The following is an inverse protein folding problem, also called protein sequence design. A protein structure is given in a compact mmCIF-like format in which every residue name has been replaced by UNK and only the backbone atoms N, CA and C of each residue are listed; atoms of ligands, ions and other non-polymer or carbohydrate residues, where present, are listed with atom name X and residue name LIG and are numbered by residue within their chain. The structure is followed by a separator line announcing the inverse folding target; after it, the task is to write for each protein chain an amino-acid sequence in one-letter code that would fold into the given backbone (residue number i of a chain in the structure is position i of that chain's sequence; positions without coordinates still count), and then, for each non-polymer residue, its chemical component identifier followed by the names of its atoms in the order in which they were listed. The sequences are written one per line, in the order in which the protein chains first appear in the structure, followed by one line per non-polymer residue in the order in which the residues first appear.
data_IF_100518505655
#
_entry.id   IF_100518505655
#
_cell.length_a   1.000
_cell.length_b   1.000
_cell.length_c   1.000
_cell.angle_alpha   90.00
_cell.angle_beta   90.00
_cell.angle_gamma   90.00
#
_symmetry.space_group_name_H-M   'P 1'
#
loop_
_entity.id
_entity.type
_entity.pdbx_description
1 polymer ?
#
# COMPACT_ATOMS: atom_id res chain seq x y z
N UNK A 1 -0.19 10.10 -5.89
CA UNK A 1 -1.07 10.82 -4.95
C UNK A 1 0.12 9.76 -3.90
N UNK A 2 -0.38 10.34 -2.29
CA UNK A 2 0.33 10.13 -1.49
C UNK A 2 2.07 9.83 -1.40
N UNK A 3 2.57 10.75 -2.15
CA UNK A 3 3.98 10.89 -2.88
C UNK A 3 4.62 10.11 -2.03
N UNK A 4 4.58 10.80 -0.67
CA UNK A 4 6.07 11.19 0.10
C UNK A 4 7.42 11.41 -0.65
N UNK A 5 8.54 11.06 0.12
CA UNK A 5 9.51 10.82 -1.04
C UNK A 5 9.73 10.99 -2.40
N UNK A 6 8.73 10.34 -3.02
CA UNK A 6 8.87 10.24 -4.26
C UNK A 6 9.93 8.78 -4.65
N UNK A 7 9.61 7.52 -3.90
CA UNK A 7 10.20 6.51 -3.56
C UNK A 7 10.86 6.06 -5.14
N UNK A 8 9.80 5.74 -5.90
CA UNK A 8 9.77 5.47 -7.24
C UNK A 8 9.75 5.97 -8.61
N UNK A 9 10.41 7.29 -8.00
CA UNK A 9 10.64 8.44 -9.24
C UNK A 9 11.33 7.63 -9.78
N UNK A 10 12.62 7.30 -9.91
CA UNK A 10 13.93 6.52 -10.63
C UNK A 10 13.39 5.12 -11.12
N UNK A 11 12.51 4.88 -10.62
CA UNK A 11 12.08 3.93 -11.36
C UNK A 11 11.29 4.24 -12.91
N UNK A 12 10.72 4.87 -12.63
CA UNK A 12 9.72 5.29 -13.94
C UNK A 12 10.42 6.63 -14.93
N UNK A 13 11.70 7.06 -14.38
CA UNK A 13 11.70 8.20 -15.31
C UNK A 13 12.52 7.71 -16.81
N UNK A 14 12.84 6.65 -17.08
CA UNK A 14 13.18 6.07 -18.23
C UNK A 14 11.86 6.29 -19.19
N UNK A 15 10.85 6.04 -18.76
CA UNK A 15 9.52 6.02 -19.49
C UNK A 15 8.31 7.14 -19.52
N UNK A 16 9.05 8.13 -18.80
CA UNK A 16 8.11 9.28 -18.53
C UNK A 16 8.78 10.69 -18.69
N UNK A 17 7.74 11.48 -19.13
CA UNK A 17 8.17 12.88 -19.75
C UNK A 17 8.12 14.24 -18.11
N UNK A 18 6.77 13.76 -17.18
CA UNK A 18 6.98 14.25 -16.06
C UNK A 18 6.61 13.32 -14.82
N UNK A 19 6.89 13.38 -13.78
CA UNK A 19 6.52 12.71 -12.75
C UNK A 19 6.04 13.86 -11.74
N UNK A 20 4.87 14.23 -11.44
CA UNK A 20 4.23 15.01 -9.98
C UNK A 20 3.74 14.21 -9.18
N UNK A 21 4.18 14.35 -7.99
CA UNK A 21 3.98 14.35 -6.55
C UNK A 21 2.21 15.36 -5.67
N UNK A 22 1.41 14.49 -5.43
CA UNK A 22 0.50 14.89 -4.39
C UNK A 22 0.83 14.37 -3.20
N UNK A 23 0.06 15.04 -2.28
CA UNK A 23 0.34 14.76 -0.70
C UNK A 23 -0.76 15.25 0.12
N UNK A 24 -1.35 15.06 0.89
CA UNK A 24 -2.74 15.52 1.28
C UNK A 24 -2.44 16.84 1.95
N UNK A 25 -1.59 16.87 3.22
CA UNK A 25 -1.95 17.90 3.44
C UNK A 25 -0.07 17.99 4.28
N UNK A 26 0.83 19.97 4.47
CA UNK A 26 2.11 19.93 4.63
C UNK A 26 1.68 19.80 6.79
N UNK A 27 0.67 19.87 7.00
CA UNK A 27 0.24 19.47 8.81
C UNK A 27 0.25 18.09 8.75
N UNK A 28 -0.15 16.86 7.95
CA UNK A 28 0.02 15.26 8.27
C UNK A 28 1.72 14.98 8.53
N UNK A 29 2.19 15.83 8.91
CA UNK A 29 3.48 15.15 9.68
C UNK A 29 4.32 14.78 8.69
N UNK A 30 4.30 13.99 7.13
CA UNK A 30 4.89 14.01 6.32
C UNK A 30 6.32 15.01 5.97
N UNK A 31 7.19 14.25 6.54
CA UNK A 31 8.77 15.17 6.50
C UNK A 31 9.10 14.77 4.93
N UNK A 32 8.81 15.42 4.07
CA UNK A 32 9.18 15.66 2.51
C UNK A 32 8.40 16.72 1.79
N UNK A 33 9.43 17.35 1.50
CA UNK A 33 9.47 18.37 0.44
C UNK A 33 9.59 18.14 -0.82
N UNK A 34 8.68 16.65 -1.28
CA UNK A 34 9.11 16.40 -2.21
C UNK A 34 7.67 16.19 -2.61
N UNK A 35 6.73 16.77 -2.52
CA UNK A 35 5.35 17.06 -3.31
C UNK A 35 5.31 18.07 -3.94
N UNK A 36 4.76 18.03 -5.07
CA UNK A 36 4.50 19.46 -5.95
C UNK A 36 3.04 19.89 -5.56
N UNK A 37 2.40 19.44 -5.14
CA UNK A 37 1.14 20.07 -4.65
C UNK A 37 0.88 19.23 -3.51
N UNK A 38 -0.26 20.31 -2.67
CA UNK A 38 -0.89 19.47 -1.60
C UNK A 38 -2.35 19.85 -1.90
N UNK A 39 -2.89 19.19 -1.44
CA UNK A 39 -4.59 18.71 -2.16
C UNK A 39 -5.08 17.69 -1.32
N UNK A 40 -6.16 16.84 -1.56
CA UNK A 40 -7.41 15.75 -1.71
C UNK A 40 -7.77 14.84 -2.67
N UNK A 41 -7.39 13.67 -2.32
CA UNK A 41 -7.44 12.86 -3.76
C UNK A 41 -8.60 13.24 -4.19
N UNK A 42 -9.52 12.95 -3.35
CA UNK A 42 -11.43 13.35 -3.69
C UNK A 42 -11.23 14.44 -4.48
N UNK A 43 -10.87 15.87 -4.56
CA UNK A 43 -10.74 16.74 -5.43
C UNK A 43 -9.25 17.09 -5.70
N UNK A 44 -8.83 16.79 -7.17
CA UNK A 44 -7.56 17.27 -7.71
C UNK A 44 -7.41 18.13 -7.95
N UNK A 45 -6.22 18.96 -7.93
CA UNK A 45 -6.36 20.32 -8.63
C UNK A 45 -5.30 20.32 -9.73
N UNK A 46 -6.45 19.47 -10.60
CA UNK A 46 -6.06 18.81 -12.12
C UNK A 46 -6.71 19.29 -12.82
N UNK A 47 -6.52 19.51 -14.36
CA UNK A 47 -7.46 19.33 -15.34
C UNK A 47 -7.96 17.85 -15.36
N UNK A 48 -9.08 17.93 -16.54
CA UNK A 48 -9.88 16.53 -16.84
C UNK A 48 -8.98 16.37 -18.39
N UNK A 49 -8.67 14.93 -17.88
CA UNK A 49 -7.59 13.90 -19.30
C UNK A 49 -6.56 14.74 -19.47
N UNK A 50 -5.85 14.89 -17.57
CA UNK A 50 -4.51 15.52 -18.04
C UNK A 50 -3.22 14.95 -18.22
N UNK A 51 -3.58 13.54 -17.13
CA UNK A 51 -2.43 12.44 -16.86
C UNK A 51 -2.77 11.25 -17.58
N UNK A 52 -1.55 10.14 -18.10
CA UNK A 52 -1.39 9.58 -18.01
C UNK A 52 -1.61 8.14 -17.49
N UNK A 53 -0.80 8.35 -16.49
CA UNK A 53 -0.45 7.31 -15.57
C UNK A 53 -0.91 7.92 -14.01
N UNK A 54 -1.74 7.05 -12.82
CA UNK A 54 -1.57 7.66 -11.51
C UNK A 54 -1.33 6.60 -10.81
N UNK A 55 -0.01 6.63 -9.89
CA UNK A 55 0.40 5.64 -8.99
C UNK A 55 -0.15 6.27 -7.35
N UNK A 56 -0.86 4.89 -6.99
CA UNK A 56 -1.14 5.32 -5.98
C UNK A 56 -0.89 3.99 -4.76
N UNK A 57 -0.15 3.96 -4.03
CA UNK A 57 0.62 2.95 -2.96
C UNK A 57 0.67 2.81 -1.57
N UNK A 58 -0.23 2.40 -0.93
CA UNK A 58 -0.56 1.61 0.38
C UNK A 58 -1.01 3.27 0.90
N UNK A 59 -2.01 3.96 0.34
CA UNK A 59 -2.58 5.17 0.29
C UNK A 59 -4.59 4.74 0.59
N UNK A 60 -5.00 4.25 -0.36
CA UNK A 60 -6.10 3.68 -0.20
C UNK A 60 -6.87 3.54 0.77
N UNK A 61 -6.02 2.99 1.86
CA UNK A 61 -6.83 2.68 2.79
C UNK A 61 -6.71 3.81 4.27
N UNK A 62 -6.24 5.15 3.60
CA UNK A 62 -6.16 6.16 4.57
C UNK A 62 -7.24 6.93 4.06
N UNK A 63 -7.81 7.34 2.61
CA UNK A 63 -8.50 7.95 1.94
C UNK A 63 -10.03 7.70 2.77
N UNK A 64 -10.76 8.84 2.92
CA UNK A 64 -12.03 8.59 3.44
C UNK A 64 -13.20 7.91 2.91
N UNK A 65 -12.80 8.85 1.51
CA UNK A 65 -14.12 8.63 0.82
C UNK A 65 -13.37 8.05 -0.57
N UNK A 66 -13.32 6.85 -0.86
CA UNK A 66 -12.71 6.40 -2.07
C UNK A 66 -13.36 6.26 -3.32
N UNK A 67 -14.38 6.28 -2.84
CA UNK A 67 -15.56 6.74 -4.29
C UNK A 67 -15.15 7.81 -4.61
N UNK A 68 -15.66 8.78 -4.52
CA UNK A 68 -15.05 10.29 -4.74
C UNK A 68 -13.38 10.54 -4.98
N UNK A 69 -12.57 9.86 -4.55
CA UNK A 69 -11.18 9.57 -5.02
C UNK A 69 -11.30 8.76 -5.82
N UNK A 70 -11.58 7.91 -6.57
CA UNK A 70 -11.86 6.92 -7.67
C UNK A 70 -12.26 7.35 -8.82
N UNK A 71 -13.55 8.45 -8.46
CA UNK A 71 -13.79 9.13 -9.72
C UNK A 71 -13.68 10.24 -10.27
N UNK A 72 -12.26 10.77 -9.63
CA UNK A 72 -11.45 12.00 -9.79
C UNK A 72 -9.99 11.06 -10.31
N UNK A 73 -9.39 10.19 -9.98
CA UNK A 73 -8.48 9.68 -10.75
C UNK A 73 -9.01 9.46 -12.29
N UNK A 74 -10.29 8.59 -12.26
CA UNK A 74 -10.94 8.64 -13.74
C UNK A 74 -11.20 10.16 -14.33
N UNK A 75 -11.64 11.29 -13.72
CA UNK A 75 -11.66 12.65 -14.37
C UNK A 75 -10.36 12.96 -15.07
N UNK A 76 -9.33 12.47 -14.51
CA UNK A 76 -8.04 13.31 -14.31
C UNK A 76 -7.07 12.66 -15.08
N UNK A 77 -7.44 11.14 -15.63
CA UNK A 77 -7.11 10.15 -17.04
C UNK A 77 -7.26 10.84 -18.28
N UNK A 78 -6.57 10.30 -18.68
CA UNK A 78 -6.29 10.50 -20.20
C UNK A 78 -7.56 9.37 -20.57
N UNK A 79 -8.65 8.97 -21.86
CA UNK A 79 -8.98 7.90 -22.28
C UNK A 79 -7.61 6.90 -23.03
N UNK A 80 -7.94 5.72 -22.22
CA UNK A 80 -6.60 4.68 -22.37
C UNK A 80 -5.50 4.82 -21.23
N UNK A 81 -5.54 6.17 -20.71
CA UNK A 81 -4.75 5.93 -18.96
C UNK A 81 -4.91 5.11 -18.21
N UNK A 82 -3.66 5.21 -17.22
CA UNK A 82 -3.81 3.86 -16.40
C UNK A 82 -3.26 4.17 -14.86
N UNK A 83 -4.32 3.42 -13.97
CA UNK A 83 -3.95 3.82 -12.91
C UNK A 83 -3.23 2.48 -12.10
N UNK A 84 -1.94 2.50 -11.41
CA UNK A 84 -1.00 1.90 -10.71
C UNK A 84 -1.49 1.65 -9.04
N UNK A 85 -2.41 0.87 -8.25
CA UNK A 85 -2.59 0.89 -7.08
C UNK A 85 -1.93 -0.15 -5.92
N UNK A 86 -1.46 -0.07 -5.06
CA UNK A 86 -1.50 -1.23 -4.18
C UNK A 86 -2.14 -0.67 -2.61
N UNK A 87 -3.09 -1.55 -2.21
CA UNK A 87 -3.84 -1.53 -1.20
C UNK A 87 -3.94 -2.72 -0.03
N UNK A 88 -3.52 -2.28 1.43
CA UNK A 88 -3.40 -3.95 2.20
C UNK A 88 -4.96 -4.31 1.81
N UNK A 89 -4.79 -5.68 2.35
CA UNK A 89 -6.03 -6.75 2.54
C UNK A 89 -6.11 -7.45 4.14
N UNK A 90 -5.21 -7.98 4.47
CA UNK A 90 -4.63 -8.68 5.51
C UNK A 90 -3.48 -7.75 6.25
N UNK A 91 -3.78 -7.04 6.86
CA UNK A 91 -3.20 -6.31 7.39
C UNK A 91 -3.47 -5.56 8.54
N UNK A 92 -2.49 -4.92 9.90
CA UNK A 92 -3.05 -4.77 10.86
C UNK A 92 -3.44 -2.94 10.45
N UNK A 93 -3.96 -2.41 12.04
CA UNK A 93 -4.61 -0.81 11.53
C UNK A 93 -2.79 -0.24 12.12
N UNK A 94 -2.50 0.26 11.23
CA UNK A 94 -0.88 0.97 11.71
C UNK A 94 -0.61 2.46 11.53
N UNK A 95 -2.12 3.41 11.44
CA UNK A 95 -1.73 4.46 11.54
C UNK A 95 -3.44 5.67 12.24
N UNK A 96 -3.37 6.49 12.69
CA UNK A 96 -4.49 7.01 12.94
C UNK A 96 -5.83 7.30 11.95
N UNK A 97 -5.37 7.15 11.02
CA UNK A 97 -6.20 7.79 9.94
C UNK A 97 -6.35 6.30 8.80
N UNK A 98 -6.68 5.17 9.11
CA UNK A 98 -6.56 3.73 8.50
C UNK A 98 -8.15 3.33 8.68
N UNK A 99 -8.54 3.76 7.71
CA UNK A 99 -10.55 3.49 7.47
C UNK A 99 -10.72 2.40 6.86
N UNK A 100 -9.83 1.34 5.89
CA UNK A 100 -10.62 0.38 4.79
C UNK A 100 -9.64 -0.66 4.87
N UNK A 101 -9.58 -1.50 4.59
CA UNK A 101 -9.12 -3.03 3.82
C UNK A 101 -9.95 -3.69 2.62
N UNK A 102 -9.19 -3.42 1.67
CA UNK A 102 -9.93 -3.46 0.42
C UNK A 102 -9.22 -5.11 -0.30
N UNK A 103 -10.55 -5.45 -0.41
CA UNK A 103 -10.51 -6.98 -1.23
C UNK A 103 -10.38 -7.01 -2.77
N UNK A 104 -9.55 -7.90 -2.83
CA UNK A 104 -9.14 -7.44 -4.60
C UNK A 104 -10.39 -7.15 -5.55
N UNK A 105 -11.71 -7.73 -5.00
CA UNK A 105 -12.88 -7.67 -6.16
C UNK A 105 -13.44 -6.32 -5.26
N UNK A 106 -13.33 -6.00 -4.05
CA UNK A 106 -13.89 -4.64 -3.26
C UNK A 106 -13.48 -3.32 -4.09
N UNK A 107 -12.00 -3.22 -4.32
CA UNK A 107 -11.27 -2.22 -5.14
C UNK A 107 -12.26 -2.33 -6.51
N UNK A 108 -12.00 -3.62 -7.29
CA UNK A 108 -12.03 -3.04 -8.28
C UNK A 108 -13.23 -3.47 -8.84
N UNK A 109 -14.38 -3.56 -8.15
CA UNK A 109 -15.95 -3.06 -8.03
C UNK A 109 -16.08 -1.52 -8.23
N UNK A 110 -15.60 -0.59 -7.18
CA UNK A 110 -15.46 0.68 -6.85
C UNK A 110 -14.91 0.91 -8.07
N UNK A 111 -13.84 0.65 -8.63
CA UNK A 111 -13.25 1.27 -9.98
C UNK A 111 -13.75 1.24 -11.46
N UNK A 112 -14.81 0.02 -11.24
CA UNK A 112 -15.30 -0.49 -12.64
C UNK A 112 -16.32 0.73 -12.97
N UNK A 113 -16.95 1.17 -11.04
CA UNK A 113 -18.20 2.19 -11.64
C UNK A 113 -17.71 3.52 -12.35
N UNK A 114 -16.62 3.92 -12.69
CA UNK A 114 -16.38 4.98 -12.95
C UNK A 114 -15.67 4.52 -14.32
N UNK A 115 -15.69 3.58 -14.67
CA UNK A 115 -15.35 3.36 -16.38
C UNK A 115 -13.61 3.47 -16.55
N UNK A 116 -13.33 2.75 -14.97
CA UNK A 116 -12.05 2.02 -15.37
C UNK A 116 -12.25 0.14 -15.27
N UNK A 117 -11.29 -0.26 -16.47
CA UNK A 117 -11.42 -1.29 -16.62
C UNK A 117 -10.52 -1.99 -15.62
N UNK A 118 -10.43 -3.25 -15.31
CA UNK A 118 -9.10 -3.89 -14.52
C UNK A 118 -8.72 -4.83 -15.24
N UNK A 119 -7.32 -4.66 -15.10
CA UNK A 119 -6.58 -5.28 -16.29
C UNK A 119 -5.69 -6.37 -15.56
N UNK A 120 -5.43 -5.88 -14.05
CA UNK A 120 -4.76 -7.00 -13.58
C UNK A 120 -5.36 -6.66 -12.25
N UNK A 121 -5.21 -7.71 -11.47
CA UNK A 121 -4.84 -8.41 -9.92
C UNK A 121 -3.91 -9.20 -9.51
N UNK A 122 -2.87 -8.64 -8.45
CA UNK A 122 -1.56 -9.74 -8.98
C UNK A 122 -1.82 -9.63 -6.85
N UNK A 123 -1.74 -10.71 -6.26
CA UNK A 123 -1.27 -10.58 -4.47
C UNK A 123 0.27 -10.44 -4.75
N UNK A 124 0.56 -9.81 -3.82
CA UNK A 124 2.28 -9.12 -3.55
C UNK A 124 2.61 -10.02 -2.41
N UNK A 125 1.99 -11.32 -1.19
CA UNK A 125 2.18 -12.26 -1.03
C UNK A 125 1.49 -13.54 -1.25
N UNK A 126 2.05 -14.83 -0.83
CA UNK A 126 1.12 -15.62 -0.22
C UNK A 126 0.52 -15.61 1.17
N UNK A 127 -0.23 -16.51 1.00
CA UNK A 127 -1.07 -16.69 2.51
C UNK A 127 0.39 -17.71 3.38
N UNK A 128 1.17 -18.27 3.56
CA UNK A 128 1.93 -18.70 4.50
C UNK A 128 2.85 -17.47 4.51
N UNK A 129 3.10 -16.64 3.66
CA UNK A 129 4.08 -15.61 4.33
C UNK A 129 3.31 -14.80 5.13
N UNK A 130 2.38 -14.49 4.60
CA UNK A 130 0.83 -13.08 5.34
C UNK A 130 1.03 -13.68 6.66
N UNK A 131 0.71 -15.39 6.73
CA UNK A 131 0.84 -15.83 8.14
C UNK A 131 1.91 -15.35 9.40
N UNK A 132 2.99 -15.60 8.33
CA UNK A 132 4.75 -15.64 9.38
C UNK A 132 4.75 -14.35 9.76
N UNK A 133 4.31 -13.09 8.43
CA UNK A 133 4.40 -12.00 8.99
C UNK A 133 3.75 -11.42 9.80
N UNK A 134 2.32 -11.82 10.07
CA UNK A 134 1.22 -11.87 10.80
C UNK A 134 2.09 -11.82 12.41
N UNK A 135 2.41 -13.60 12.41
CA UNK A 135 2.99 -13.41 13.43
C UNK A 135 4.02 -13.05 14.11
N UNK A 136 5.19 -13.01 13.02
CA UNK A 136 6.04 -11.50 13.33
C UNK A 136 5.91 -10.30 14.19
N UNK A 137 4.68 -10.30 13.33
CA UNK A 137 4.10 -8.26 13.91
C UNK A 137 3.96 -8.60 15.36
N UNK A 138 3.24 -9.66 15.71
CA UNK A 138 2.60 -9.53 16.90
C UNK A 138 3.57 -10.07 17.80
N UNK A 139 4.62 -10.93 17.72
CA UNK A 139 5.64 -11.21 18.69
C UNK A 139 6.81 -10.10 18.93
N UNK A 140 7.09 -8.99 17.90
CA UNK A 140 7.84 -8.29 18.07
C UNK A 140 6.56 -7.09 18.95
N UNK A 141 5.65 -6.52 18.31
CA UNK A 141 4.94 -5.78 19.61
C UNK A 141 5.20 -6.47 21.11
N UNK A 142 4.76 -7.41 21.26
CA UNK A 142 4.56 -7.75 22.50
C UNK A 142 6.15 -8.46 23.00
N UNK A 143 7.15 -8.93 22.46
CA UNK A 143 8.63 -8.78 22.58
C UNK A 143 9.03 -7.22 23.12
N UNK A 144 8.91 -6.54 22.17
CA UNK A 144 9.47 -5.45 22.61
C UNK A 144 8.97 -4.61 24.03
N UNK A 145 7.32 -4.80 24.29
CA UNK A 145 6.97 -4.01 25.45
C UNK A 145 7.50 -5.15 26.42
N UNK A 146 7.75 -6.74 26.42
CA UNK A 146 8.10 -6.83 27.85
C UNK A 146 9.65 -7.12 27.99
N UNK A 147 10.56 -7.00 27.08
CA UNK A 147 11.63 -6.76 27.10
C UNK A 147 12.23 -5.04 27.32
N UNK A 148 11.18 -4.29 27.33
CA UNK A 148 11.22 -3.05 28.20
C UNK A 148 11.29 -2.88 29.41
N UNK A 149 10.44 -3.83 30.14
CA UNK A 149 10.27 -4.43 31.85
C UNK A 149 11.02 -4.78 32.19
N UNK A 150 11.59 -6.13 31.36
CA UNK A 150 12.89 -6.99 31.35
C UNK A 150 13.97 -6.66 31.59
N UNK A 151 14.58 -5.24 31.18
CA UNK A 151 16.34 -5.02 31.37
C UNK A 151 16.72 -5.25 32.95
N UNK A 152 17.76 -5.95 32.67
CA UNK A 152 18.85 -6.35 31.52
C UNK A 152 18.50 -7.86 30.89
N UNK A 153 17.68 -8.37 31.26
CA UNK A 153 17.08 -9.56 30.38
C UNK A 153 16.48 -9.29 28.59
N UNK A 154 16.01 -8.37 28.71
CA UNK A 154 15.78 -7.67 27.46
C UNK A 154 16.93 -7.63 26.36
N UNK A 155 17.95 -7.70 26.67
CA UNK A 155 19.53 -7.08 26.36
C UNK A 155 19.98 -9.18 25.00
N UNK A 156 18.95 -10.04 25.84
CA UNK A 156 19.35 -11.43 25.90
C UNK A 156 18.45 -11.75 24.62
N UNK A 157 16.80 -11.63 25.10
CA UNK A 157 15.69 -11.82 24.38
C UNK A 157 15.86 -11.62 23.49
N UNK A 158 15.97 -9.80 22.57
CA UNK A 158 15.78 -9.24 21.73
C UNK A 158 16.50 -10.37 20.41
N UNK A 159 18.05 -10.51 20.79
CA UNK A 159 18.61 -11.32 19.29
C UNK A 159 17.80 -12.96 19.37
N UNK A 160 16.96 -13.60 20.66
CA UNK A 160 16.59 -14.37 20.61
C UNK A 160 15.06 -14.13 19.46
N UNK A 161 14.20 -13.34 19.59
CA UNK A 161 13.21 -12.58 19.07
C UNK A 161 13.26 -12.69 17.62
N UNK A 162 14.63 -11.71 17.69
CA UNK A 162 14.71 -11.66 16.13
C UNK A 162 15.18 -12.94 15.06
N UNK A 163 15.94 -14.30 15.73
CA UNK A 163 16.03 -15.21 15.33
C UNK A 163 14.93 -16.02 14.75
N UNK A 164 13.97 -16.06 16.00
CA UNK A 164 12.77 -16.61 15.83
C UNK A 164 12.36 -16.44 14.38
N UNK A 165 11.98 -14.88 14.76
CA UNK A 165 11.25 -14.30 13.30
C UNK A 165 11.94 -14.48 11.89
N UNK A 166 13.07 -14.77 12.44
CA UNK A 166 13.90 -15.07 10.45
C UNK A 166 13.89 -16.53 10.13
N UNK A 167 13.62 -17.77 10.96
CA UNK A 167 13.12 -18.52 11.26
C UNK A 167 11.62 -19.10 10.85
N UNK A 168 10.91 -18.27 11.27
CA UNK A 168 9.56 -17.77 11.10
C UNK A 168 9.50 -17.97 9.58
N UNK A 169 10.48 -16.31 9.35
CA UNK A 169 10.04 -16.19 7.40
C UNK A 169 9.90 -17.16 6.89
N UNK A 170 11.80 -17.91 7.20
CA UNK A 170 12.34 -19.05 6.33
C UNK A 170 10.97 -20.03 5.89
N UNK A 171 10.59 -20.26 7.38
CA UNK A 171 9.67 -21.57 7.15
C UNK A 171 8.10 -20.95 6.22
N UNK A 172 7.62 -20.08 6.91
CA UNK A 172 6.41 -19.19 5.56
C UNK A 172 7.22 -19.37 4.35
N UNK A 173 8.38 -18.66 3.75
CA UNK A 173 8.56 -19.08 2.27
C UNK A 173 9.14 -20.07 2.10
N UNK A 174 9.23 -21.18 2.64
CA UNK A 174 9.27 -22.41 2.36
C UNK A 174 8.07 -22.93 2.20
N UNK A 175 6.93 -23.10 2.68
CA UNK A 175 5.49 -23.49 2.72
C UNK A 175 4.94 -23.16 1.36
N UNK A 176 5.47 -21.46 1.03
CA UNK A 176 4.59 -20.95 0.14
C UNK A 176 5.09 -21.02 -1.32
N UNK A 177 6.82 -21.86 -1.06
CA UNK A 177 6.60 -23.00 -2.64
C UNK A 177 6.07 -24.17 -2.69
N UNK A 178 5.97 -24.36 -1.44
CA UNK A 178 5.50 -25.97 -1.59
C UNK A 178 3.88 -26.11 -1.99
N UNK A 179 3.24 -25.14 -1.07
CA UNK A 179 1.89 -25.15 -1.13
C UNK A 179 1.33 -23.68 -1.05
N UNK A 180 1.52 -23.26 -2.43
CA UNK A 180 0.99 -22.10 -2.73
C UNK A 180 -0.16 -21.36 -2.55
N UNK A 181 -0.72 -20.37 -1.86
CA UNK A 181 -2.06 -20.04 -1.99
C UNK A 181 -2.22 -18.33 -1.20
N UNK A 182 -3.06 -17.80 -2.66
CA UNK A 182 -3.37 -16.01 -2.64
C UNK A 182 -4.66 -16.04 -1.49
N UNK A 183 -4.89 -16.67 -0.32
CA UNK A 183 -6.15 -16.25 -0.18
C UNK A 183 -6.20 -15.34 0.93
N UNK A 184 -4.89 -15.27 1.53
CA UNK A 184 -4.59 -13.99 2.30
C UNK A 184 -3.09 -13.53 2.01
N UNK A 185 -3.71 -12.64 1.12
CA UNK A 185 -2.31 -11.95 1.22
C UNK A 185 -2.28 -10.88 1.38
N UNK A 186 -1.32 -10.12 1.79
CA UNK A 186 -0.89 -9.17 2.62
C UNK A 186 -1.36 -7.64 1.73
N UNK A 187 -0.96 -7.65 0.84
CA UNK A 187 -1.16 -6.82 -0.01
C UNK A 187 -1.93 -7.29 -1.54
N UNK A 188 -2.29 -6.51 -1.98
CA UNK A 188 -2.99 -6.63 -3.77
C UNK A 188 -2.35 -5.47 -4.33
N UNK A 189 -1.90 -5.52 -5.71
CA UNK A 189 -1.72 -4.68 -6.85
C UNK A 189 -2.75 -4.75 -7.55
N UNK A 190 -3.24 -3.47 -7.81
CA UNK A 190 -4.33 -3.56 -8.78
C UNK A 190 -3.99 -2.59 -10.11
N UNK A 191 -3.83 -2.62 -11.22
CA UNK A 191 -3.91 -2.15 -12.27
C UNK A 191 -5.35 -1.92 -13.35
N UNK A 192 -5.58 -0.72 -13.37
CA UNK A 192 -7.16 -0.61 -14.19
C UNK A 192 -6.31 0.67 -15.53
N UNK A 193 -6.91 0.51 -16.43
CA UNK A 193 -7.56 1.18 -17.34
C UNK A 193 -8.98 2.14 -17.59
N UNK A 194 -8.74 3.40 -17.84
CA UNK A 194 -9.59 4.06 -18.75
C UNK A 194 -9.90 3.68 -19.64
N UNK A 195 -11.62 3.51 -19.84
CA UNK A 195 -12.15 2.89 -21.29
C UNK A 195 -12.34 4.72 -22.17
#
# INVERSE_FOLDING_TARGET
VGCGTKPYKKLFEPYITSYFGLEYSPESGFRGNAADFCGDAAKLPMADECVDTILCTEVMEHIHDPESTIKEFARVLRPGGTIITTAPFVYPIHDKYDFFRYSPDGLAAIMKRYGLEIETVKPLSGTAVTLALMFNMYWFEIGFIWTKWLYPIGLVLRPLLWILCLFVNAVGGMFEKILPSNHMAFNHLTIARKI
#
